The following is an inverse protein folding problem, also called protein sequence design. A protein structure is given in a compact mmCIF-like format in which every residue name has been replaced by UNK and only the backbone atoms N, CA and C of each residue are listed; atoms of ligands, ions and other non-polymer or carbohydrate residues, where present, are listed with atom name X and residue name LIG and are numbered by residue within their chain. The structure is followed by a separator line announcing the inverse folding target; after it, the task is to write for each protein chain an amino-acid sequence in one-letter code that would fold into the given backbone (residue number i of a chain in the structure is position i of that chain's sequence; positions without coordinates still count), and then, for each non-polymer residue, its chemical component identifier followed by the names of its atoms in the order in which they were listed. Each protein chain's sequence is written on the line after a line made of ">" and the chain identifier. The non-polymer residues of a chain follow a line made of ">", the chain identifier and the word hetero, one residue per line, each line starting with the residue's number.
data_IF_165753307855
#
_entry.id   IF_165753307855
#
_cell.length_a   1.000
_cell.length_b   1.000
_cell.length_c   1.000
_cell.angle_alpha   90.00
_cell.angle_beta   90.00
_cell.angle_gamma   90.00
#
_symmetry.space_group_name_H-M   'P 1'
#
loop_
_entity.id
_entity.type
_entity.pdbx_description
1 polymer ?
#
# COMPACT_ATOMS: atom_id res chain seq x y z
N UNK A 1 24.12 -22.75 20.80
CA UNK A 1 24.72 -21.77 19.69
C UNK A 1 24.21 -20.79 20.30
N UNK A 2 24.76 -19.86 19.94
CA UNK A 2 24.63 -18.41 20.72
C UNK A 2 23.90 -17.25 20.00
N UNK A 3 22.83 -16.45 20.68
CA UNK A 3 21.78 -15.24 20.13
C UNK A 3 22.61 -14.96 19.20
N UNK A 4 24.10 -14.38 18.73
CA UNK A 4 24.31 -13.52 18.22
C UNK A 4 24.82 -14.30 17.21
N UNK A 5 25.22 -15.27 17.10
CA UNK A 5 25.42 -16.17 15.54
C UNK A 5 23.95 -16.69 14.96
N UNK A 6 22.75 -16.35 15.75
CA UNK A 6 21.41 -16.36 14.95
C UNK A 6 21.20 -14.94 14.47
N UNK A 7 21.48 -14.27 15.42
CA UNK A 7 20.64 -12.64 14.43
C UNK A 7 21.88 -12.81 13.41
N UNK A 8 23.21 -13.04 13.35
CA UNK A 8 23.94 -13.18 12.10
C UNK A 8 23.34 -13.65 10.56
N UNK A 9 23.01 -15.11 10.86
CA UNK A 9 22.09 -15.87 10.65
C UNK A 9 21.06 -14.95 9.42
N UNK A 10 20.33 -15.42 10.59
CA UNK A 10 18.75 -13.86 9.92
C UNK A 10 19.23 -12.74 9.22
N UNK A 11 20.40 -12.05 9.66
CA UNK A 11 20.95 -10.99 8.99
C UNK A 11 21.52 -10.95 7.17
N UNK A 12 22.30 -12.57 7.49
CA UNK A 12 22.24 -13.15 5.78
C UNK A 12 21.55 -13.28 5.15
N UNK A 13 20.46 -13.50 5.51
CA UNK A 13 19.17 -13.99 4.95
C UNK A 13 18.14 -13.58 4.04
N UNK A 14 18.47 -12.00 5.28
CA UNK A 14 17.44 -10.80 4.84
C UNK A 14 18.06 -10.08 4.02
N UNK A 15 19.64 -9.50 3.87
CA UNK A 15 20.47 -9.19 3.02
C UNK A 15 20.24 -9.66 1.80
N UNK A 16 20.46 -10.63 1.19
CA UNK A 16 20.39 -11.77 0.53
C UNK A 16 18.98 -11.88 0.03
N UNK A 17 18.24 -11.99 0.39
CA UNK A 17 16.79 -11.38 -0.11
C UNK A 17 16.63 -10.29 -0.45
N UNK A 18 16.94 -9.14 -0.02
CA UNK A 18 16.52 -7.93 -0.31
C UNK A 18 17.43 -7.51 -1.71
N UNK A 19 18.30 -8.04 -1.55
CA UNK A 19 19.22 -7.65 -2.68
C UNK A 19 18.95 -8.66 -4.16
N UNK A 20 18.10 -9.71 -3.99
CA UNK A 20 17.52 -10.50 -4.99
C UNK A 20 16.14 -9.62 -5.59
N UNK A 21 15.36 -9.60 -4.30
CA UNK A 21 14.13 -8.86 -4.69
C UNK A 21 14.41 -7.09 -5.00
N UNK A 22 15.62 -6.66 -4.79
CA UNK A 22 16.06 -5.00 -5.61
C UNK A 22 16.61 -5.46 -6.56
N UNK A 23 16.92 -6.31 -7.26
CA UNK A 23 17.40 -6.65 -8.63
C UNK A 23 16.05 -6.99 -9.52
N UNK A 24 15.53 -7.65 -8.72
CA UNK A 24 14.13 -7.79 -9.85
C UNK A 24 13.44 -6.40 -9.79
N UNK A 25 13.18 -5.66 -8.95
CA UNK A 25 12.47 -4.30 -9.22
C UNK A 25 13.15 -3.27 -10.17
N UNK A 26 14.70 -3.53 -10.15
CA UNK A 26 15.26 -2.87 -11.36
C UNK A 26 14.83 -3.30 -12.52
N UNK A 27 14.64 -4.90 -12.85
CA UNK A 27 14.51 -5.23 -14.14
C UNK A 27 12.79 -4.83 -14.45
N UNK A 28 12.41 -4.52 -13.18
CA UNK A 28 10.51 -4.15 -13.50
C UNK A 28 10.33 -3.03 -14.04
N UNK A 29 11.24 -1.98 -13.14
CA UNK A 29 11.31 -1.00 -13.43
C UNK A 29 12.13 -0.71 -15.31
N UNK A 30 13.15 -1.15 -15.71
CA UNK A 30 13.24 -0.83 -16.93
C UNK A 30 12.57 -1.62 -17.87
N UNK A 31 12.29 -2.87 -17.61
CA UNK A 31 10.75 -3.24 -18.24
C UNK A 31 9.60 -2.30 -18.41
N UNK A 32 9.36 -1.19 -17.75
CA UNK A 32 8.21 -0.79 -17.76
C UNK A 32 8.68 0.94 -18.52
N UNK A 33 9.79 1.00 -18.68
CA UNK A 33 10.46 2.57 -18.97
C UNK A 33 11.25 2.57 -20.20
N UNK A 34 11.04 1.00 -20.87
CA UNK A 34 12.23 0.87 -21.91
C UNK A 34 11.32 1.24 -23.42
N UNK A 35 10.00 1.86 -22.68
CA UNK A 35 8.89 1.97 -24.10
C UNK A 35 9.20 3.84 -24.15
N UNK A 36 10.32 4.33 -23.43
CA UNK A 36 9.86 5.65 -23.38
C UNK A 36 11.23 6.79 -23.15
N UNK A 37 12.79 6.28 -23.42
CA UNK A 37 13.30 7.12 -23.45
C UNK A 37 15.15 6.36 -23.39
N UNK A 38 16.18 6.79 -23.86
CA UNK A 38 17.16 6.74 -24.30
C UNK A 38 17.88 6.20 -22.58
N UNK A 39 19.06 4.96 -23.33
CA UNK A 39 19.13 4.05 -22.11
C UNK A 39 19.95 4.48 -21.01
N UNK A 40 21.19 5.39 -20.65
CA UNK A 40 22.15 5.85 -19.87
C UNK A 40 21.35 7.12 -18.34
N UNK A 41 20.69 7.31 -18.86
CA UNK A 41 20.25 8.40 -17.62
C UNK A 41 18.52 7.47 -17.44
N UNK A 42 18.16 6.65 -18.05
CA UNK A 42 17.22 5.36 -17.65
C UNK A 42 17.83 4.74 -16.42
N UNK A 43 19.35 4.96 -16.15
CA UNK A 43 19.64 4.12 -15.12
C UNK A 43 19.80 4.58 -13.77
N UNK A 44 19.97 5.60 -14.00
CA UNK A 44 19.67 6.90 -12.39
C UNK A 44 17.92 7.30 -11.87
N UNK A 45 17.09 7.05 -13.46
CA UNK A 45 15.96 7.40 -12.79
C UNK A 45 15.03 6.24 -12.23
N UNK A 46 16.11 4.88 -12.93
CA UNK A 46 15.33 3.50 -12.74
C UNK A 46 16.15 2.94 -11.35
N UNK A 47 17.34 3.44 -11.11
CA UNK A 47 17.74 3.08 -9.57
C UNK A 47 16.54 3.77 -8.33
N UNK A 48 16.79 5.13 -8.95
CA UNK A 48 15.86 6.70 -7.81
C UNK A 48 14.72 5.82 -7.65
N UNK A 49 13.75 5.12 -9.05
CA UNK A 49 12.28 4.89 -9.03
C UNK A 49 12.56 3.21 -8.31
N UNK A 50 13.31 2.54 -8.23
CA UNK A 50 13.01 1.08 -7.55
C UNK A 50 13.87 0.85 -6.29
N UNK A 51 14.53 2.08 -5.91
CA UNK A 51 14.71 2.74 -4.56
C UNK A 51 13.56 3.03 -3.78
N UNK A 52 12.69 4.20 -4.62
CA UNK A 52 11.47 4.60 -3.86
C UNK A 52 10.47 3.35 -3.54
N UNK A 53 10.65 1.66 -3.82
CA UNK A 53 10.06 0.66 -3.54
C UNK A 53 10.50 0.08 -2.25
N UNK A 54 11.40 0.16 -1.65
CA UNK A 54 12.34 0.32 -0.09
C UNK A 54 11.53 -0.56 1.05
N UNK A 55 10.58 0.23 1.00
CA UNK A 55 9.43 -0.90 2.03
C UNK A 55 9.03 -2.11 1.42
N UNK A 56 9.08 -2.45 0.17
CA UNK A 56 8.10 -3.54 -0.48
C UNK A 56 9.52 -4.34 -0.38
N UNK A 57 10.76 -3.82 -0.68
CA UNK A 57 12.02 -4.30 -0.76
C UNK A 57 12.30 -5.25 1.11
N UNK A 58 12.21 -4.07 1.76
CA UNK A 58 12.30 -4.84 3.09
C UNK A 58 11.24 -5.91 3.39
N UNK A 59 10.20 -5.28 3.50
CA UNK A 59 9.18 -6.60 3.57
C UNK A 59 9.19 -8.01 3.18
N UNK A 60 9.58 -8.26 1.94
CA UNK A 60 9.94 -9.08 1.24
C UNK A 60 11.11 -9.74 1.90
N UNK A 61 12.12 -9.25 1.89
CA UNK A 61 13.26 -9.86 2.35
C UNK A 61 13.08 -9.59 4.06
N UNK A 62 12.28 -9.52 4.74
CA UNK A 62 11.94 -9.94 6.28
C UNK A 62 11.02 -11.32 5.77
N UNK A 63 10.08 -11.33 5.26
CA UNK A 63 9.12 -12.52 4.91
C UNK A 63 10.32 -13.66 4.55
N UNK A 64 11.21 -13.60 3.47
CA UNK A 64 11.75 -14.91 2.98
C UNK A 64 12.64 -14.85 4.18
N UNK A 65 13.70 -14.48 4.55
CA UNK A 65 14.80 -14.86 5.89
C UNK A 65 13.83 -15.07 6.89
N UNK A 66 12.38 -15.26 6.98
CA UNK A 66 11.94 -15.36 8.52
C UNK A 66 11.67 -17.11 8.14
N UNK A 67 10.90 -17.38 6.73
CA UNK A 67 11.12 -18.63 6.61
C UNK A 67 12.31 -19.40 6.34
N UNK A 68 13.36 -19.03 5.54
CA UNK A 68 14.55 -19.82 5.40
C UNK A 68 14.76 -19.97 7.05
N UNK A 69 15.26 -18.95 7.78
CA UNK A 69 15.81 -18.86 9.42
C UNK A 69 14.96 -19.77 10.17
N UNK A 70 14.05 -20.01 10.33
CA UNK A 70 13.35 -21.15 10.72
C UNK A 70 13.41 -22.54 10.48
N UNK A 71 13.47 -22.85 8.69
CA UNK A 71 13.81 -23.92 8.67
C UNK A 71 15.20 -24.29 9.18
N UNK A 72 16.75 -23.46 9.20
CA UNK A 72 17.49 -23.72 9.96
C UNK A 72 17.52 -23.44 11.20
N UNK A 73 16.73 -23.03 12.00
CA UNK A 73 16.11 -23.20 13.41
C UNK A 73 16.04 -24.32 13.80
N UNK A 74 14.76 -25.01 12.86
CA UNK A 74 13.94 -26.65 13.25
C UNK A 74 14.91 -27.47 12.58
N UNK A 75 15.82 -27.62 11.71
CA UNK A 75 17.07 -28.10 11.77
C UNK A 75 18.35 -28.30 12.88
N UNK A 76 18.04 -27.40 13.81
CA UNK A 76 18.89 -27.65 14.83
C UNK A 76 18.12 -27.99 16.17
N UNK A 77 17.16 -28.28 16.09
CA UNK A 77 16.10 -28.80 17.44
C UNK A 77 16.21 -27.62 18.34
N UNK A 78 15.74 -26.23 18.00
CA UNK A 78 15.66 -25.04 19.19
C UNK A 78 14.55 -24.98 18.87
N UNK A 79 13.56 -24.72 20.37
CA UNK A 79 11.91 -24.28 20.56
C UNK A 79 11.52 -23.15 19.82
N UNK A 80 10.58 -23.54 19.70
CA UNK A 80 9.35 -22.69 19.18
C UNK A 80 9.29 -21.62 19.58
N UNK A 81 8.65 -21.81 20.78
CA UNK A 81 8.57 -20.31 21.70
C UNK A 81 9.72 -19.31 21.54
N UNK A 82 11.11 -19.66 21.89
CA UNK A 82 12.25 -18.77 21.44
C UNK A 82 12.25 -18.17 20.32
N UNK A 83 11.83 -18.91 19.31
CA UNK A 83 11.24 -18.44 17.83
C UNK A 83 10.40 -17.36 17.34
N UNK A 84 9.26 -17.50 18.43
CA UNK A 84 8.33 -16.54 18.33
C UNK A 84 8.74 -15.58 18.92
N UNK A 85 9.17 -15.76 20.27
CA UNK A 85 9.88 -14.23 20.78
C UNK A 85 10.59 -13.57 20.01
N UNK A 86 11.98 -13.96 19.41
CA UNK A 86 12.78 -13.52 18.44
C UNK A 86 11.95 -12.69 17.17
N UNK A 87 11.01 -13.52 16.24
CA UNK A 87 10.15 -12.96 15.52
C UNK A 87 9.23 -11.87 15.75
N UNK A 88 8.63 -11.73 17.04
CA UNK A 88 8.13 -10.79 17.84
C UNK A 88 8.90 -9.02 17.70
N UNK A 89 10.44 -9.52 18.28
CA UNK A 89 11.23 -8.50 18.13
C UNK A 89 11.93 -7.78 17.15
N UNK A 90 11.88 -8.62 16.47
CA UNK A 90 12.63 -8.38 14.88
C UNK A 90 10.79 -7.79 14.08
N UNK A 91 10.07 -8.18 14.12
CA UNK A 91 8.57 -7.48 13.58
C UNK A 91 8.45 -6.00 13.80
N UNK A 92 8.58 -5.37 16.02
CA UNK A 92 8.32 -4.23 16.29
C UNK A 92 9.60 -3.67 15.65
N UNK A 93 11.36 -4.41 15.61
CA UNK A 93 11.80 -3.39 15.27
C UNK A 93 12.03 -2.94 13.58
N UNK A 94 11.59 -3.94 12.97
CA UNK A 94 11.44 -3.30 10.91
C UNK A 94 10.33 -2.91 10.77
N UNK A 95 8.64 -2.55 12.06
CA UNK A 95 8.18 -1.93 11.52
C UNK A 95 8.45 -0.26 11.98
N UNK A 96 8.97 -0.32 12.98
CA UNK A 96 9.54 0.88 13.45
C UNK A 96 10.34 1.50 12.43
N UNK A 97 10.95 0.52 11.69
CA UNK A 97 12.27 1.27 10.46
C UNK A 97 11.84 1.15 9.37
N UNK A 98 10.35 0.57 8.98
CA UNK A 98 9.04 1.04 7.84
C UNK A 98 8.88 2.15 8.16
N UNK A 99 8.06 2.43 9.41
CA UNK A 99 7.29 3.60 9.69
C UNK A 99 8.18 5.29 8.96
N UNK A 100 9.46 5.02 9.68
CA UNK A 100 10.72 5.96 9.46
C UNK A 100 10.97 6.07 8.10
N UNK A 101 11.51 5.06 7.17
CA UNK A 101 11.37 5.12 6.23
C UNK A 101 10.62 5.74 5.08
N UNK A 102 9.12 5.26 5.89
CA UNK A 102 8.01 5.87 4.91
C UNK A 102 7.45 7.36 5.10
N UNK A 103 7.96 7.78 6.29
CA UNK A 103 7.46 9.03 6.77
C UNK A 103 8.78 9.85 5.98
N UNK A 104 9.75 9.59 5.92
CA UNK A 104 10.82 10.18 5.26
C UNK A 104 11.97 9.82 3.79
N UNK A 105 12.42 9.21 4.05
CA UNK A 105 12.92 8.56 3.19
C UNK A 105 12.22 8.18 1.66
N UNK A 106 11.30 7.76 1.61
CA UNK A 106 10.74 7.39 0.39
C UNK A 106 9.92 8.85 -0.46
N UNK A 107 9.43 9.80 0.42
CA UNK A 107 9.02 11.15 -0.06
C UNK A 107 10.23 11.59 -0.73
N UNK A 108 11.38 11.62 -0.24
CA UNK A 108 12.26 12.23 -0.88
C UNK A 108 12.78 11.59 -2.37
N UNK A 109 13.08 10.23 -2.06
CA UNK A 109 13.29 9.89 -2.95
C UNK A 109 12.18 9.62 -4.18
N UNK A 110 11.46 9.75 -4.03
CA UNK A 110 9.95 10.24 -4.95
C UNK A 110 10.32 11.36 -5.38
N UNK A 111 10.36 12.50 -4.89
CA UNK A 111 10.41 14.49 -5.27
C UNK A 111 11.81 13.97 -6.04
N UNK A 112 12.91 13.61 -5.70
CA UNK A 112 14.56 13.31 -6.55
C UNK A 112 14.00 13.02 -7.84
N UNK A 113 13.10 11.68 -7.65
CA UNK A 113 12.87 11.03 -9.53
C UNK A 113 12.17 11.59 -10.21
N UNK A 114 10.73 12.45 -9.56
CA UNK A 114 9.87 13.57 -10.32
C UNK A 114 10.87 14.37 -10.77
N UNK A 115 11.75 15.18 -9.96
CA UNK A 115 12.60 16.19 -10.28
C UNK A 115 13.45 15.76 -11.71
N UNK A 116 14.35 14.96 -11.44
CA UNK A 116 14.99 13.95 -12.28
C UNK A 116 14.48 13.84 -13.74
N UNK A 117 12.89 13.25 -13.82
CA UNK A 117 12.36 13.38 -14.76
C UNK A 117 11.60 14.53 -15.35
N UNK A 118 11.87 15.36 -14.98
CA UNK A 118 10.81 16.67 -15.13
C UNK A 118 12.47 17.59 -15.77
N UNK A 119 13.62 17.65 -15.54
CA UNK A 119 14.54 18.24 -16.13
C UNK A 119 15.09 17.61 -17.02
N UNK A 120 15.13 16.38 -16.85
CA UNK A 120 15.23 15.26 -18.54
C UNK A 120 14.27 15.42 -19.73
N UNK A 121 12.86 15.80 -19.60
CA UNK A 121 11.97 16.00 -20.33
C UNK A 121 12.33 17.17 -20.87
N UNK A 122 12.22 18.61 -19.99
CA UNK A 122 12.76 19.59 -20.65
C UNK A 122 14.05 19.60 -21.26
N UNK A 123 14.95 18.45 -20.96
CA UNK A 123 16.49 18.97 -21.19
C UNK A 123 17.17 19.83 -20.75
N UNK A 124 16.85 20.77 -19.87
CA UNK A 124 17.32 21.79 -18.56
C UNK A 124 17.76 21.10 -17.06
N UNK A 125 18.63 21.53 -16.68
CA UNK A 125 18.97 21.59 -15.22
C UNK A 125 18.25 22.80 -14.67
N UNK A 126 17.11 22.54 -13.71
CA UNK A 126 16.78 23.36 -12.90
C UNK A 126 18.15 23.63 -11.80
N UNK A 127 17.72 25.07 -11.43
CA UNK A 127 18.82 25.74 -10.47
C UNK A 127 18.17 25.43 -9.14
N UNK A 128 18.66 25.57 -7.75
CA UNK A 128 19.04 25.09 -6.41
C UNK A 128 17.27 25.63 -6.02
N UNK A 129 17.23 27.02 -6.49
CA UNK A 129 15.76 27.78 -6.06
C UNK A 129 14.33 27.17 -6.47
N UNK A 130 14.25 27.06 -8.13
CA UNK A 130 13.37 26.04 -8.95
C UNK A 130 13.60 24.34 -8.40
N UNK A 131 14.23 24.19 -7.93
CA UNK A 131 14.30 22.57 -7.44
C UNK A 131 13.29 22.65 -5.98
N UNK A 132 13.76 23.87 -5.34
CA UNK A 132 13.14 23.92 -3.91
C UNK A 132 11.77 24.40 -4.33
N UNK A 133 11.34 25.14 -4.81
CA UNK A 133 9.84 25.69 -5.16
C UNK A 133 9.08 24.20 -5.44
N UNK A 134 9.65 23.70 -6.72
CA UNK A 134 9.35 22.68 -7.06
C UNK A 134 8.81 21.07 -6.13
N UNK A 135 10.01 21.34 -5.50
CA UNK A 135 9.69 20.17 -4.32
C UNK A 135 8.73 20.60 -3.34
N UNK A 136 8.14 21.45 -2.59
CA UNK A 136 7.61 22.06 -2.05
C UNK A 136 5.90 22.25 -2.11
N UNK A 137 5.92 22.25 -3.52
CA UNK A 137 5.02 22.16 -4.54
C UNK A 137 4.45 20.60 -4.42
N UNK A 138 5.47 19.79 -4.62
CA UNK A 138 5.01 18.43 -5.22
C UNK A 138 4.91 18.01 -3.57
N UNK A 139 4.98 18.06 -2.35
CA UNK A 139 4.88 17.75 -1.01
C UNK A 139 3.74 18.16 -1.04
N UNK A 140 2.88 19.47 -0.77
CA UNK A 140 1.81 20.25 -0.90
C UNK A 140 0.64 19.47 -1.56
N UNK A 141 0.71 19.22 -2.97
CA UNK A 141 -0.01 18.67 -3.53
C UNK A 141 0.04 17.35 -4.54
N UNK A 142 0.96 16.46 -4.01
CA UNK A 142 1.18 14.90 -4.25
C UNK A 142 0.85 14.16 -3.35
N UNK A 143 -0.74 13.61 -2.98
CA UNK A 143 -0.75 12.52 -1.90
C UNK A 143 0.29 11.31 -2.19
N UNK A 144 0.76 10.85 -2.96
CA UNK A 144 1.51 9.66 -3.16
C UNK A 144 3.13 10.35 -2.40
N UNK A 145 3.29 11.47 -2.86
CA UNK A 145 5.03 11.85 -1.83
C UNK A 145 4.58 12.18 -0.71
N UNK A 146 3.50 12.67 -0.40
CA UNK A 146 3.07 13.11 1.07
C UNK A 146 3.33 12.20 2.46
N UNK A 147 4.31 12.36 3.92
CA UNK A 147 4.30 11.41 5.23
C UNK A 147 2.04 11.82 5.39
N UNK A 148 2.74 10.83 6.38
CA UNK A 148 1.23 10.65 7.58
C UNK A 148 0.92 12.51 7.91
N UNK A 149 1.60 12.72 8.38
CA UNK A 149 1.34 14.03 9.00
C UNK A 149 0.69 15.42 8.22
N UNK A 150 1.13 14.94 6.39
CA UNK A 150 0.82 15.87 5.76
C UNK A 150 -0.45 15.56 5.30
N UNK A 151 -0.60 14.27 5.05
CA UNK A 151 -1.71 13.55 4.51
C UNK A 151 -3.15 14.06 5.39
N UNK A 152 -2.48 14.23 6.81
CA UNK A 152 -3.70 14.56 7.54
C UNK A 152 -4.13 15.72 7.58
N UNK A 153 -3.14 16.93 7.37
CA UNK A 153 -3.61 18.30 7.26
C UNK A 153 -4.33 18.41 6.01
N UNK A 154 -3.99 17.94 4.87
CA UNK A 154 -4.38 17.63 3.59
C UNK A 154 -5.89 17.74 3.91
N UNK A 155 -6.26 16.08 3.79
CA UNK A 155 -7.47 15.92 5.08
C UNK A 155 -7.96 16.42 5.43
N UNK A 156 -7.53 17.35 6.25
CA UNK A 156 -8.29 18.16 6.92
C UNK A 156 -8.72 19.26 6.39
N UNK A 157 -7.62 19.67 5.71
CA UNK A 157 -8.24 20.88 4.41
C UNK A 157 -9.53 20.41 3.69
N UNK A 158 -9.23 19.25 3.30
CA UNK A 158 -10.56 19.14 2.21
C UNK A 158 -11.56 18.46 2.83
N UNK A 159 -12.01 18.32 4.10
CA UNK A 159 -12.55 18.10 4.75
C UNK A 159 -13.69 19.68 5.07
N UNK A 160 -12.75 20.62 5.49
CA UNK A 160 -13.25 21.73 5.47
C UNK A 160 -13.48 22.60 4.10
N UNK A 161 -13.12 22.64 3.43
CA UNK A 161 -13.77 23.11 1.81
C UNK A 161 -14.77 22.23 1.49
N UNK A 162 -14.80 20.56 1.68
CA UNK A 162 -16.31 19.75 1.72
C UNK A 162 -17.68 20.59 2.54
N UNK A 163 -16.91 20.83 3.31
CA UNK A 163 -18.21 21.45 4.28
C UNK A 163 -18.71 22.61 3.56
N UNK A 164 -17.48 23.87 3.49
CA UNK A 164 -18.09 24.50 2.31
C UNK A 164 -19.32 24.38 1.33
N UNK A 165 -18.58 23.63 0.51
CA UNK A 165 -19.15 23.54 -0.43
C UNK A 165 -20.65 22.97 -0.29
N UNK A 166 -20.77 21.94 0.46
CA UNK A 166 -22.20 21.45 1.35
C UNK A 166 -23.21 22.36 1.59
N UNK A 167 -22.85 23.81 2.47
CA UNK A 167 -23.37 24.88 2.86
C UNK A 167 -23.76 25.85 1.54
N UNK A 168 -22.78 25.72 0.29
CA UNK A 168 -23.23 26.58 -0.88
C UNK A 168 -24.69 25.45 -2.01
N UNK A 169 -24.10 24.25 -1.56
CA UNK A 169 -25.37 23.45 -2.32
C UNK A 169 -26.46 23.41 -1.30
N UNK A 170 -26.48 23.60 -0.37
CA UNK A 170 -27.79 23.82 0.24
C UNK A 170 -28.24 25.31 0.30
N UNK A 171 -27.41 26.24 -0.48
CA UNK A 171 -28.15 27.50 -0.28
C UNK A 171 -28.76 27.74 -1.69
N UNK A 172 -28.27 26.76 -2.67
CA UNK A 172 -28.46 26.90 -4.10
C UNK A 172 -29.58 25.94 -4.12
N UNK A 173 -29.90 24.97 -3.24
CA UNK A 173 -30.99 24.18 -3.70
C UNK A 173 -32.14 24.42 -2.81
N UNK A 174 -32.22 25.35 -1.84
CA UNK A 174 -33.10 26.13 -1.36
C UNK A 174 -33.72 27.67 -2.49
N UNK A 175 -33.22 27.46 -2.96
CA UNK A 175 -33.71 28.93 -3.83
C UNK A 175 -33.98 28.23 -5.55
N UNK A 176 -33.95 26.76 -5.62
CA UNK A 176 -34.51 26.23 -6.98
C UNK A 176 -35.65 25.82 -6.70
N UNK A 177 -36.23 25.86 -8.02
CA UNK A 177 -37.40 25.18 -7.62
C UNK A 177 -37.38 23.83 -7.49
N UNK A 178 -38.18 23.06 -7.23
CA UNK A 178 -37.86 21.37 -7.35
C UNK A 178 -38.14 20.81 -8.55
N UNK A 179 -39.46 20.86 -9.60
CA UNK A 179 -39.23 20.51 -10.49
C UNK A 179 -37.57 20.42 -11.89
N UNK A 180 -37.07 21.50 -11.18
CA UNK A 180 -35.90 21.82 -12.12
C UNK A 180 -34.54 20.96 -11.71
N UNK A 181 -34.80 20.98 -9.96
CA UNK A 181 -33.82 19.93 -9.44
C UNK A 181 -34.14 18.31 -9.81
N UNK A 182 -35.15 18.14 -10.14
CA UNK A 182 -35.43 16.55 -10.33
C UNK A 182 -35.05 16.07 -11.78
N UNK A 183 -35.74 16.72 -12.28
CA UNK A 183 -35.15 16.98 -13.91
C UNK A 183 -33.28 16.53 -14.04
N UNK A 184 -32.71 17.40 -13.16
CA UNK A 184 -30.94 17.03 -13.08
C UNK A 184 -30.28 16.59 -12.18
N UNK A 185 -30.74 16.19 -11.22
CA UNK A 185 -29.98 15.55 -9.99
C UNK A 185 -31.21 14.04 -9.97
N UNK A 186 -30.06 12.97 -9.70
CA UNK A 186 -31.28 11.87 -9.09
C UNK A 186 -31.61 12.18 -7.59
N UNK A 187 -32.66 11.55 -7.48
CA UNK A 187 -33.65 11.82 -6.12
C UNK A 187 -32.64 11.33 -4.83
N UNK A 188 -31.38 10.17 -5.25
CA UNK A 188 -30.71 9.98 -3.68
C UNK A 188 -30.20 10.65 -3.60
N UNK A 189 -29.71 12.03 -4.11
CA UNK A 189 -28.89 13.20 -4.43
C UNK A 189 -29.42 14.34 -3.43
N UNK A 190 -30.57 14.86 -4.10
CA UNK A 190 -31.87 15.29 -3.63
C UNK A 190 -32.19 15.54 -2.42
N UNK A 191 -32.83 13.72 -1.84
CA UNK A 191 -32.75 13.51 -0.50
C UNK A 191 -32.00 13.95 1.11
N UNK A 192 -30.12 14.17 0.31
CA UNK A 192 -29.74 14.88 1.26
C UNK A 192 -29.62 15.99 1.54
N UNK A 193 -29.83 17.02 0.83
CA UNK A 193 -30.01 18.38 0.54
C UNK A 193 -31.73 18.90 0.76
N UNK A 194 -32.76 18.34 0.25
CA UNK A 194 -34.12 18.52 0.49
C UNK A 194 -34.85 18.04 1.88
N UNK A 195 -34.62 18.72 3.07
CA UNK A 195 -35.10 18.86 3.99
C UNK A 195 -35.91 19.56 4.72
N UNK A 196 -35.74 20.84 4.16
CA UNK A 196 -36.49 22.19 3.82
C UNK A 196 -37.37 22.11 2.69
N UNK A 197 -38.71 22.15 2.59
CA UNK A 197 -39.31 23.03 1.60
C UNK A 197 -38.69 24.18 1.01
N UNK A 198 -38.71 25.00 -0.51
CA UNK A 198 -37.85 25.51 -0.79
C UNK A 198 -39.03 26.78 -0.40
N UNK A 199 -38.84 28.22 -0.46
CA UNK A 199 -39.40 29.52 -0.95
C UNK A 199 -39.62 29.67 -1.83
N UNK A 200 -40.70 29.78 -2.36
CA UNK A 200 -41.66 30.02 -3.55
C UNK A 200 -40.70 31.33 -4.12
N UNK A 201 -39.55 30.87 -4.90
CA UNK A 201 -38.62 32.20 -6.03
C UNK A 201 -39.31 32.27 -6.75
N UNK A 202 -39.97 33.29 -7.87
CA UNK A 202 -40.56 33.09 -8.81
C UNK A 202 -39.80 33.68 -10.26
N UNK A 203 -38.60 33.72 -9.66
CA UNK A 203 -37.55 34.08 -11.09
C UNK A 203 -36.03 32.94 -10.60
N UNK A 204 -35.92 31.73 -11.52
CA UNK A 204 -34.71 31.30 -11.78
C UNK A 204 -33.90 31.23 -12.73
N UNK A 205 -32.71 31.39 -12.30
CA UNK A 205 -31.69 32.12 -13.51
C UNK A 205 -30.91 30.43 -13.82
N UNK A 206 -30.56 30.32 -15.45
CA UNK A 206 -30.04 29.12 -15.90
C UNK A 206 -28.23 29.33 -15.49
N UNK A 207 -27.94 30.61 -15.15
CA UNK A 207 -26.94 30.37 -14.23
C UNK A 207 -26.55 30.03 -12.83
N UNK A 208 -27.62 30.09 -12.18
CA UNK A 208 -27.73 29.26 -10.59
C UNK A 208 -27.92 27.87 -11.18
N UNK A 209 -28.14 27.55 -11.90
CA UNK A 209 -28.16 26.37 -12.17
C UNK A 209 -27.20 25.25 -12.53
N UNK A 210 -26.43 26.36 -12.94
CA UNK A 210 -24.69 25.62 -14.12
C UNK A 210 -23.24 25.97 -12.78
N UNK A 211 -24.24 27.28 -11.85
CA UNK A 211 -22.90 27.34 -10.45
C UNK A 211 -23.76 25.98 -9.69
N UNK A 212 -24.66 25.42 -9.40
CA UNK A 212 -25.74 24.32 -8.64
C UNK A 212 -24.51 23.24 -9.25
N UNK A 213 -24.34 22.93 -10.42
CA UNK A 213 -24.43 21.68 -11.16
C UNK A 213 -22.39 22.01 -11.49
N UNK A 214 -22.07 22.68 -11.03
CA UNK A 214 -20.78 23.08 -10.85
C UNK A 214 -19.97 22.58 -9.06
N UNK A 215 -20.84 23.20 -7.89
CA UNK A 215 -20.52 22.96 -6.72
C UNK A 215 -20.87 21.45 -6.49
N UNK A 216 -21.58 21.24 -6.93
CA UNK A 216 -22.03 19.51 -6.95
C UNK A 216 -20.99 18.65 -7.50
N UNK A 217 -20.31 19.16 -8.74
CA UNK A 217 -18.55 18.20 -9.62
C UNK A 217 -18.07 18.43 -8.76
N UNK A 218 -17.43 19.75 -7.81
CA UNK A 218 -16.72 19.47 -6.71
C UNK A 218 -16.99 19.04 -5.79
N UNK A 219 -18.16 19.32 -5.61
CA UNK A 219 -17.97 18.21 -4.14
C UNK A 219 -17.59 16.44 -4.24
N UNK A 220 -18.45 16.33 -5.35
CA UNK A 220 -17.83 14.35 -6.05
C UNK A 220 -16.64 14.19 -5.91
N UNK A 221 -15.62 15.41 -6.35
CA UNK A 221 -14.36 15.10 -6.56
C UNK A 221 -13.30 15.40 -5.39
N UNK A 222 -14.16 16.36 -4.28
CA UNK A 222 -13.42 16.03 -2.59
C UNK A 222 -14.15 14.84 -2.27
N UNK A 223 -14.87 14.24 -2.59
CA UNK A 223 -15.22 13.03 -1.82
C UNK A 223 -14.41 12.01 -2.60
N UNK A 224 -13.72 11.75 -3.49
CA UNK A 224 -13.08 11.12 -4.22
C UNK A 224 -11.44 11.49 -3.44
N UNK A 225 -11.31 12.31 -3.23
CA UNK A 225 -9.45 12.89 -3.14
C UNK A 225 -10.14 12.63 -1.33
N UNK A 226 -10.55 12.84 -0.71
CA UNK A 226 -10.67 11.88 0.54
C UNK A 226 -11.06 10.60 1.09
N UNK A 227 -11.41 10.43 -0.02
CA UNK A 227 -11.31 8.84 0.36
C UNK A 227 -9.90 8.25 -0.58
N UNK A 228 -9.19 8.58 -0.95
CA UNK A 228 -7.98 8.10 -1.69
C UNK A 228 -6.83 9.19 -0.46
N UNK A 229 -7.00 9.99 0.11
CA UNK A 229 -6.42 10.24 0.86
C UNK A 229 -6.18 9.13 2.41
N UNK A 230 -7.38 8.89 2.90
CA UNK A 230 -7.41 7.91 3.42
C UNK A 230 -7.30 6.42 3.47
N UNK A 231 -7.40 5.89 2.00
CA UNK A 231 -6.48 4.85 1.73
C UNK A 231 -4.64 5.11 2.08
N UNK A 232 -4.44 6.33 1.78
CA UNK A 232 -2.62 6.29 1.39
C UNK A 232 -2.45 6.62 2.74
N UNK A 233 -2.76 6.63 3.99
CA UNK A 233 -3.16 6.69 5.18
C UNK A 233 -3.06 5.37 5.44
N UNK A 234 -4.15 4.60 5.24
CA UNK A 234 -4.37 3.23 6.03
C UNK A 234 -3.35 2.33 5.18
N UNK A 235 -2.78 3.04 3.94
CA UNK A 235 -1.24 1.80 3.63
C UNK A 235 -0.14 2.03 4.18
N UNK A 236 -0.21 3.20 4.39
CA UNK A 236 1.29 3.36 6.39
C UNK A 236 1.09 2.25 7.15
N UNK A 237 -0.28 2.35 7.66
CA UNK A 237 -0.79 1.09 8.72
C UNK A 237 -0.50 -0.71 8.32
N UNK A 238 -1.28 -0.55 7.14
CA UNK A 238 -0.90 -1.61 6.09
C UNK A 238 0.22 -2.53 6.45
N UNK A 239 1.19 -1.63 5.85
CA UNK A 239 2.69 -1.72 5.70
C UNK A 239 3.19 -2.46 6.84
N UNK A 240 2.91 -2.31 7.95
CA UNK A 240 3.26 -2.32 9.70
C UNK A 240 2.38 -3.21 9.38
N UNK A 241 1.53 -3.64 9.67
CA UNK A 241 0.93 -4.89 9.86
C UNK A 241 1.18 -6.07 9.21
N UNK A 242 1.28 -5.87 8.21
CA UNK A 242 2.12 -6.63 6.86
C UNK A 242 3.34 -7.75 7.51
N UNK A 243 3.73 -6.49 8.34
CA UNK A 243 5.37 -7.26 8.82
C UNK A 243 4.92 -8.26 9.75
N UNK A 244 4.14 -7.90 10.90
CA UNK A 244 3.79 -8.62 11.78
C UNK A 244 3.30 -10.13 11.08
N UNK A 245 2.30 -9.68 10.18
CA UNK A 245 1.92 -10.79 9.69
C UNK A 245 2.96 -12.11 8.96
N UNK A 246 3.81 -11.28 7.80
CA UNK A 246 4.82 -12.12 7.23
C UNK A 246 5.68 -13.16 8.34
N UNK A 247 5.90 -12.22 9.45
CA UNK A 247 6.63 -12.84 10.49
C UNK A 247 6.17 -14.19 10.91
N UNK A 248 4.83 -14.23 11.26
CA UNK A 248 4.25 -15.18 11.57
C UNK A 248 3.79 -16.08 10.56
N UNK A 249 3.36 -15.59 9.88
CA UNK A 249 2.94 -16.99 8.21
C UNK A 249 4.75 -17.54 7.82
N UNK A 250 5.61 -16.55 8.03
CA UNK A 250 6.78 -17.26 7.71
C UNK A 250 7.08 -18.66 8.71
N UNK A 251 7.04 -17.91 9.64
CA UNK A 251 7.40 -19.40 10.61
C UNK A 251 6.38 -20.26 10.48
N UNK A 252 5.29 -20.28 10.54
CA UNK A 252 3.98 -21.23 10.32
C UNK A 252 4.57 -22.29 9.14
N UNK A 253 5.16 -21.05 7.89
CA UNK A 253 5.27 -21.86 6.98
C UNK A 253 6.66 -22.62 7.05
N UNK A 254 7.56 -21.68 7.25
CA UNK A 254 9.24 -22.57 7.60
C UNK A 254 8.94 -23.41 8.32
N UNK A 255 8.01 -23.92 9.32
CA UNK A 255 7.98 -24.72 10.27
C UNK A 255 7.24 -26.05 9.56
N UNK A 256 6.45 -25.54 8.66
CA UNK A 256 5.98 -26.65 7.43
C UNK A 256 6.34 -27.31 6.54
N UNK A 257 7.37 -27.04 6.13
CA UNK A 257 8.55 -27.11 5.06
C UNK A 257 10.49 -27.85 5.66
N UNK A 258 10.23 -27.42 6.79
CA UNK A 258 11.50 -28.51 7.62
C UNK A 258 12.17 -29.34 7.24
N UNK A 259 11.67 -30.27 6.38
CA UNK A 259 12.22 -31.11 5.54
C UNK A 259 12.35 -30.83 3.89
N UNK A 260 11.81 -30.02 3.46
CA UNK A 260 11.61 -30.10 1.72
C UNK A 260 13.13 -29.03 1.57
N UNK A 261 13.81 -29.21 0.75
CA UNK A 261 14.34 -28.65 0.00
C UNK A 261 14.25 -27.19 0.13
N UNK A 262 15.38 -26.75 0.48
CA UNK A 262 15.68 -24.46 0.57
C UNK A 262 14.71 -24.36 -0.81
N UNK A 263 15.23 -24.62 -1.93
CA UNK A 263 14.30 -24.27 -3.24
C UNK A 263 12.82 -23.74 -3.27
N UNK A 264 11.94 -24.72 -2.45
CA UNK A 264 10.57 -25.59 -2.68
C UNK A 264 10.55 -24.68 -1.55
N UNK A 265 10.92 -23.98 -0.42
CA UNK A 265 10.00 -23.17 0.46
C UNK A 265 10.32 -21.61 0.47
N UNK A 266 11.82 -21.12 -0.88
CA UNK A 266 11.75 -19.78 -1.34
C UNK A 266 10.63 -19.95 -2.52
N UNK A 267 10.46 -20.59 -3.40
CA UNK A 267 9.07 -20.70 -4.04
C UNK A 267 7.79 -20.53 -3.74
N UNK A 268 7.61 -21.21 -2.89
CA UNK A 268 5.84 -21.21 -2.19
C UNK A 268 5.98 -19.83 -1.33
N UNK A 269 7.14 -19.36 -0.59
CA UNK A 269 7.29 -17.88 -0.10
C UNK A 269 6.95 -17.00 -1.09
N UNK A 270 7.61 -16.82 -2.17
CA UNK A 270 7.83 -16.05 -3.48
C UNK A 270 5.99 -15.88 -3.88
N UNK A 271 5.33 -17.22 -4.27
CA UNK A 271 4.15 -17.13 -4.77
C UNK A 271 3.20 -16.31 -3.35
N UNK A 272 3.33 -16.52 -2.19
CA UNK A 272 2.10 -16.53 -1.39
C UNK A 272 2.52 -14.76 -1.09
N UNK A 273 3.73 -13.73 -1.23
CA UNK A 273 4.38 -12.59 -1.22
C UNK A 273 3.47 -12.19 -2.42
N UNK A 274 3.79 -12.21 -3.43
CA UNK A 274 2.63 -11.42 -5.11
C UNK A 274 1.51 -11.78 -4.82
N UNK A 275 0.97 -13.05 -4.14
CA UNK A 275 -0.57 -13.02 -4.44
C UNK A 275 -1.17 -12.21 -3.16
N UNK A 276 -0.34 -11.43 -1.97
CA UNK A 276 -0.68 -10.65 -1.57
C UNK A 276 -0.30 -9.17 -1.49
N UNK A 277 0.90 -9.66 -2.11
CA UNK A 277 0.81 -7.58 -3.10
C UNK A 277 -0.08 -7.15 -3.35
N UNK A 278 -0.70 -8.14 -4.82
CA UNK A 278 -0.96 -7.95 -6.15
C UNK A 278 -2.87 -8.03 -5.18
N UNK A 279 -3.05 -8.59 -3.97
CA UNK A 279 -4.46 -8.29 -3.47
C UNK A 279 -4.57 -6.24 -3.09
N UNK A 280 -3.20 -6.01 -2.46
CA UNK A 280 -3.04 -4.53 -1.89
C UNK A 280 -2.94 -3.56 -3.19
N UNK A 281 -2.54 -3.76 -4.28
CA UNK A 281 -2.49 -2.94 -5.39
C UNK A 281 -3.77 -2.80 -6.10
N UNK A 282 -4.77 -4.31 -5.88
CA UNK A 282 -6.06 -4.17 -6.91
C UNK A 282 -7.06 -3.53 -5.53
N UNK A 283 -6.87 -3.61 -4.55
CA UNK A 283 -7.10 -2.56 -3.79
C UNK A 283 -7.32 -1.19 -3.96
N UNK A 284 -6.21 -1.22 -4.01
CA UNK A 284 -6.05 0.60 -4.34
C UNK A 284 -6.39 1.09 -5.52
N UNK A 285 -6.48 0.23 -6.44
CA UNK A 285 -7.23 0.61 -7.90
C UNK A 285 -8.38 0.89 -8.09
N UNK A 286 -9.17 -0.17 -6.92
CA UNK A 286 -10.35 0.10 -6.88
C UNK A 286 -11.04 1.38 -6.28
N UNK A 287 -9.94 1.93 -5.30
CA UNK A 287 -10.50 3.18 -4.85
C UNK A 287 -10.42 4.24 -5.90
N UNK A 288 -9.45 3.98 -6.82
CA UNK A 288 -9.38 5.03 -7.87
C UNK A 288 -10.04 4.83 -8.81
N UNK A 289 -11.34 3.82 -8.62
CA UNK A 289 -12.58 4.18 -9.60
C UNK A 289 -13.03 2.82 -10.24
N UNK A 290 -11.78 1.68 -10.89
CA UNK A 290 -11.99 0.59 -11.49
C UNK A 290 -12.61 -0.48 -10.46
N UNK A 291 -13.73 -1.07 -10.91
CA UNK A 291 -14.70 -1.79 -9.81
C UNK A 291 -14.31 -2.98 -10.45
N UNK A 292 -12.98 -4.12 -9.37
CA UNK A 292 -13.35 -5.40 -9.51
C UNK A 292 -12.96 -6.57 -8.21
N UNK A 293 -14.26 -6.05 -7.52
CA UNK A 293 -14.27 -7.05 -6.22
C UNK A 293 -14.38 -8.27 -6.05
N UNK A 294 -14.67 -8.99 -6.92
CA UNK A 294 -14.46 -10.56 -7.43
C UNK A 294 -13.21 -11.30 -7.25
N UNK A 295 -12.79 -10.06 -7.71
CA UNK A 295 -10.97 -10.41 -8.15
C UNK A 295 -10.59 -10.54 -7.11
N UNK A 296 -10.55 -9.29 -6.35
CA UNK A 296 -10.02 -9.35 -4.96
C UNK A 296 -10.19 -10.44 -4.16
N UNK A 297 -11.43 -10.53 -3.72
CA UNK A 297 -12.21 -11.59 -2.63
C UNK A 297 -11.75 -12.99 -3.91
N UNK A 298 -11.08 -13.63 -4.92
CA UNK A 298 -10.63 -14.60 -5.03
C UNK A 298 -9.44 -14.76 -4.75
N UNK A 299 -8.78 -13.67 -4.94
CA UNK A 299 -7.15 -13.27 -4.83
C UNK A 299 -6.73 -14.09 -2.87
N UNK A 300 -7.76 -13.23 -2.00
CA UNK A 300 -7.49 -13.61 -0.76
C UNK A 300 -8.30 -14.52 -0.32
N UNK A 301 -9.28 -15.44 -1.08
CA UNK A 301 -9.77 -16.73 -0.57
C UNK A 301 -8.68 -17.76 -1.46
N UNK A 302 -7.62 -17.37 -2.49
CA UNK A 302 -6.39 -18.25 -2.56
C UNK A 302 -5.65 -18.26 -1.74
N UNK A 303 -5.36 -17.29 -0.87
CA UNK A 303 -4.63 -16.86 0.13
C UNK A 303 -4.87 -17.78 1.66
N UNK A 304 -5.90 -17.88 2.02
CA UNK A 304 -6.78 -18.12 2.79
C UNK A 304 -6.83 -19.52 2.79
N UNK A 305 -6.97 -19.69 1.33
CA UNK A 305 -6.93 -21.72 1.09
C UNK A 305 -5.91 -22.47 1.33
N UNK A 306 -4.78 -21.59 0.88
CA UNK A 306 -3.12 -21.72 1.21
C UNK A 306 -3.23 -21.86 2.40
N UNK A 307 -3.16 -20.69 3.23
CA UNK A 307 -3.34 -20.92 4.72
C UNK A 307 -3.76 -21.98 5.22
N UNK A 308 -4.81 -22.23 5.13
CA UNK A 308 -5.88 -23.47 5.76
C UNK A 308 -5.27 -24.51 5.63
N UNK A 309 -4.68 -25.05 4.31
CA UNK A 309 -3.98 -26.21 3.43
C UNK A 309 -2.73 -26.70 4.43
N UNK A 310 -1.92 -25.35 4.47
CA UNK A 310 -0.94 -25.45 5.56
C UNK A 310 -0.85 -25.81 6.62
N UNK A 311 -1.96 -25.19 7.25
CA UNK A 311 -2.24 -25.22 8.86
C UNK A 311 -2.53 -26.90 9.23
N UNK A 312 -3.43 -27.09 8.28
CA UNK A 312 -4.28 -28.75 7.98
C UNK A 312 -3.18 -29.52 7.74
N UNK A 313 -2.33 -29.51 7.29
CA UNK A 313 -1.09 -30.21 6.70
C UNK A 313 -0.26 -30.34 8.18
N UNK A 314 0.06 -29.51 8.67
CA UNK A 314 0.40 -29.27 10.38
C UNK A 314 -0.13 -30.45 11.30
N UNK A 315 -1.26 -30.08 11.58
CA UNK A 315 -2.07 -30.97 12.32
C UNK A 315 -1.95 -32.61 11.86
N UNK A 316 -1.54 -32.93 10.39
CA UNK A 316 -1.98 -34.25 9.59
C UNK A 316 -0.71 -34.72 10.30
N UNK A 317 0.57 -33.84 10.10
CA UNK A 317 1.71 -34.35 10.58
C UNK A 317 2.25 -34.79 11.91
N UNK A 318 1.56 -34.00 12.68
CA UNK A 318 1.84 -33.93 14.29
C UNK A 318 0.91 -35.10 14.61
N UNK A 319 -0.62 -35.73 13.85
CA UNK A 319 -0.91 -37.11 14.21
C UNK A 319 -0.59 -38.01 14.00
N UNK A 320 -0.09 -38.26 12.69
CA UNK A 320 1.10 -39.02 12.39
C UNK A 320 2.26 -39.11 13.50
N UNK A 321 3.40 -38.43 13.52
CA UNK A 321 4.11 -38.54 14.57
C UNK A 321 3.45 -39.09 15.86
N UNK A 322 2.69 -38.73 16.37
CA UNK A 322 2.15 -39.15 17.23
C UNK A 322 1.89 -40.50 17.55
N UNK A 323 1.25 -40.64 16.43
CA UNK A 323 0.81 -42.36 16.67
C UNK A 323 1.98 -43.20 15.85
N UNK A 324 3.31 -42.95 15.57
CA UNK A 324 4.25 -43.58 15.21
C UNK A 324 5.16 -44.02 16.64
N UNK A 325 4.83 -42.72 17.62
CA UNK A 325 5.40 -42.93 18.76
C UNK A 325 4.62 -43.91 19.58
N UNK A 326 3.61 -44.15 19.45
CA UNK A 326 2.22 -45.30 20.07
C UNK A 326 2.67 -46.60 19.74
N UNK A 327 3.10 -46.88 18.56
CA UNK A 327 3.01 -48.20 18.01
C UNK A 327 4.66 -48.90 18.41
N UNK A 328 5.75 -47.95 18.78
CA UNK A 328 7.15 -48.13 19.29
C UNK A 328 7.30 -48.36 20.60
#
# INVERSE_FOLDING_TARGET
>A
MTTKKLLLQFLKYFTISCFFYYLFSVVQVIVHFMAEADILINIINTCLLSLSLIDTIILFGLFISTLLFTVYWFQNKLSLIKLLRLGLAMSILFAGILFLVKNTVVPELKIMSYISRYEYALREKLNAEERREMSDDLRRNRLSIMNVLSINKYKDSLQTEMSVKETNIKEFVLNTPDSILESVFPNSYLNKYIQNKPKNTSEFSLFTLNKLKYEVSLHKQLIKEIKLSNWEEAKYYLTIFLTFFFVAYGIVLGFNLKNKHPFVVVIAGIAIYLYSYKVIEMISNNMNGSYNSTEIISNICVIFILFLGLTYRMILLKKQAKKDNATN
#
